data_IF_733956698393
#
_entry.id   IF_733956698393
#
_cell.length_a   1.000
_cell.length_b   1.000
_cell.length_c   1.000
_cell.angle_alpha   90.00
_cell.angle_beta   90.00
_cell.angle_gamma   90.00
#
_symmetry.space_group_name_H-M   'P 1'
#
loop_
_entity.id
_entity.type
_entity.pdbx_description
1 polymer ?
#
# COMPACT_ATOMS: atom_id res chain seq x y z
N UNK A 1 -22.85 -19.91 -38.01
CA UNK A 1 -22.53 -19.69 -36.32
C UNK A 1 -23.42 -19.76 -35.66
N UNK A 2 -23.84 -20.45 -34.76
CA UNK A 2 -24.92 -20.38 -33.90
C UNK A 2 -25.44 -18.78 -33.11
N UNK A 3 -26.48 -17.91 -32.66
CA UNK A 3 -26.69 -17.04 -31.87
C UNK A 3 -26.04 -17.27 -30.70
N UNK A 4 -26.38 -18.54 -29.84
CA UNK A 4 -26.01 -19.24 -28.69
C UNK A 4 -24.74 -18.57 -28.34
N UNK A 5 -23.66 -19.66 -29.41
CA UNK A 5 -22.37 -19.42 -29.90
C UNK A 5 -21.81 -18.12 -29.54
N UNK A 6 -22.65 -16.93 -30.31
CA UNK A 6 -21.98 -15.63 -30.25
C UNK A 6 -22.08 -15.31 -28.80
N UNK A 7 -23.49 -15.70 -27.98
CA UNK A 7 -24.23 -15.12 -27.27
C UNK A 7 -22.49 -15.53 -25.43
N UNK A 8 -22.40 -16.77 -25.38
CA UNK A 8 -21.53 -17.73 -24.82
C UNK A 8 -20.22 -17.26 -25.04
N UNK A 9 -19.92 -16.69 -26.43
CA UNK A 9 -18.54 -15.99 -26.52
C UNK A 9 -18.30 -14.73 -25.63
N UNK A 10 -19.63 -13.97 -25.95
CA UNK A 10 -19.47 -12.67 -25.46
C UNK A 10 -19.25 -13.05 -23.72
N UNK A 11 -20.59 -13.52 -22.96
CA UNK A 11 -19.99 -13.75 -21.90
C UNK A 11 -18.93 -14.50 -21.15
N UNK A 12 -18.64 -15.31 -21.73
CA UNK A 12 -16.96 -15.74 -21.39
C UNK A 12 -16.22 -14.63 -21.96
N UNK A 13 -15.91 -14.02 -22.67
CA UNK A 13 -15.14 -12.50 -23.07
C UNK A 13 -14.78 -11.93 -21.09
N UNK A 14 -16.47 -11.32 -21.24
CA UNK A 14 -16.68 -9.94 -20.27
C UNK A 14 -16.19 -10.88 -18.70
N UNK A 15 -17.00 -12.33 -18.53
CA UNK A 15 -16.20 -13.17 -17.25
C UNK A 15 -14.63 -13.28 -17.32
N UNK A 16 -14.09 -13.79 -18.32
CA UNK A 16 -12.60 -13.46 -18.04
C UNK A 16 -12.23 -12.53 -18.11
N UNK A 17 -12.64 -11.14 -18.51
CA UNK A 17 -12.16 -9.44 -18.54
C UNK A 17 -12.34 -9.22 -16.32
N UNK A 18 -13.88 -9.70 -15.91
CA UNK A 18 -13.43 -9.62 -14.94
C UNK A 18 -12.79 -10.06 -13.65
N UNK A 19 -12.41 -11.85 -14.16
CA UNK A 19 -11.34 -12.27 -13.79
C UNK A 19 -10.14 -11.87 -13.65
N UNK A 20 -10.35 -11.50 -14.94
CA UNK A 20 -8.66 -10.95 -14.97
C UNK A 20 -8.09 -9.85 -14.03
N UNK A 21 -9.42 -8.82 -14.16
CA UNK A 21 -9.30 -7.53 -13.24
C UNK A 21 -9.57 -7.93 -11.85
N UNK A 22 -10.06 -8.91 -11.14
CA UNK A 22 -9.86 -9.81 -10.04
C UNK A 22 -8.34 -10.21 -9.77
N UNK A 23 -7.97 -10.78 -10.15
CA UNK A 23 -6.34 -11.03 -10.54
C UNK A 23 -5.60 -10.08 -10.09
N UNK A 24 -5.65 -8.93 -11.06
CA UNK A 24 -4.56 -7.92 -11.23
C UNK A 24 -4.95 -7.18 -9.56
N UNK A 25 -6.44 -6.97 -8.73
CA UNK A 25 -6.27 -6.05 -7.90
C UNK A 25 -5.92 -6.98 -6.72
N UNK A 26 -6.04 -8.27 -6.73
CA UNK A 26 -5.07 -9.25 -5.82
C UNK A 26 -3.66 -9.34 -5.73
N UNK A 27 -3.31 -8.84 -6.78
CA UNK A 27 -1.65 -8.84 -7.20
C UNK A 27 -1.38 -7.32 -6.53
N UNK A 28 -2.42 -6.25 -6.78
CA UNK A 28 -2.00 -4.83 -6.21
C UNK A 28 -2.10 -5.33 -4.55
N UNK A 29 -3.33 -5.48 -4.44
CA UNK A 29 -3.30 -5.75 -2.63
C UNK A 29 -2.38 -6.20 -1.83
N UNK A 30 -1.78 -7.41 -2.59
CA UNK A 30 -0.66 -7.98 -1.86
C UNK A 30 0.69 -7.51 -1.76
N UNK A 31 1.46 -6.84 -3.50
CA UNK A 31 2.40 -6.07 -3.03
C UNK A 31 2.53 -4.39 -2.04
N UNK A 32 1.05 -3.97 -2.22
CA UNK A 32 0.64 -2.85 -1.49
C UNK A 32 0.97 -3.26 0.01
N UNK A 33 0.57 -4.75 0.44
CA UNK A 33 0.61 -5.32 1.91
C UNK A 33 2.27 -4.99 1.80
N UNK A 34 2.87 -5.86 1.00
CA UNK A 34 4.50 -6.18 1.64
C UNK A 34 5.06 -4.44 1.34
N UNK A 35 5.20 -3.74 0.89
CA UNK A 35 5.23 -1.93 1.13
C UNK A 35 4.87 -1.62 2.27
N UNK A 36 4.08 -1.87 2.74
CA UNK A 36 3.27 -1.65 4.46
C UNK A 36 4.07 -2.36 5.18
N UNK A 37 4.54 -3.34 5.25
CA UNK A 37 5.37 -4.35 6.04
C UNK A 37 6.62 -4.59 5.90
N UNK A 38 7.14 -3.49 4.41
CA UNK A 38 8.76 -3.39 4.51
C UNK A 38 8.66 -2.07 5.42
N UNK A 39 8.14 -0.95 5.56
CA UNK A 39 8.01 0.25 6.04
C UNK A 39 7.65 0.17 7.56
N UNK A 40 6.68 -0.77 8.17
CA UNK A 40 6.74 -1.04 9.02
C UNK A 40 8.28 -1.34 10.21
N UNK A 41 8.78 -2.30 9.01
CA UNK A 41 10.10 -3.10 9.52
C UNK A 41 11.14 -2.08 9.73
N UNK A 42 11.24 -1.24 8.75
CA UNK A 42 12.37 -0.26 8.28
C UNK A 42 12.31 0.80 9.66
N UNK A 43 11.15 1.76 10.33
CA UNK A 43 10.26 2.21 11.32
C UNK A 43 11.09 1.62 12.27
N UNK A 44 10.85 0.27 12.45
CA UNK A 44 11.49 -0.34 13.85
C UNK A 44 12.67 -0.71 14.40
N UNK A 45 13.60 -0.78 12.89
CA UNK A 45 14.66 -1.14 12.71
C UNK A 45 15.58 0.54 13.14
N UNK A 46 14.70 1.19 12.57
CA UNK A 46 15.38 2.32 12.84
C UNK A 46 15.12 3.30 14.05
N UNK A 47 14.12 2.95 14.96
CA UNK A 47 13.80 3.21 16.08
C UNK A 47 14.85 2.66 17.49
N UNK A 48 15.02 1.30 16.79
CA UNK A 48 15.73 0.31 17.74
C UNK A 48 17.39 0.66 17.88
N UNK A 49 17.58 0.85 16.44
CA UNK A 49 18.95 1.39 16.66
C UNK A 49 19.20 3.31 16.85
N UNK A 50 18.62 3.98 17.07
CA UNK A 50 18.37 5.09 17.18
C UNK A 50 18.43 5.25 18.57
N UNK A 51 17.60 4.23 19.24
CA UNK A 51 17.78 3.85 20.89
C UNK A 51 18.65 3.25 21.57
N UNK A 52 19.34 2.73 20.74
CA UNK A 52 20.92 1.83 21.21
C UNK A 52 21.91 3.36 20.93
N UNK A 53 21.68 3.92 20.17
CA UNK A 53 22.94 5.05 20.13
C UNK A 53 22.60 5.98 21.27
N UNK A 54 21.38 6.55 21.40
CA UNK A 54 21.28 7.54 22.72
C UNK A 54 20.61 6.84 23.93
N UNK A 55 20.80 5.42 24.13
CA UNK A 55 21.25 4.77 25.17
C UNK A 55 22.83 4.29 25.68
N UNK A 56 23.90 4.91 24.73
CA UNK A 56 25.30 4.61 24.74
C UNK A 56 25.48 5.94 24.93
N UNK A 57 24.83 7.19 24.39
CA UNK A 57 25.83 8.35 24.78
C UNK A 57 25.06 8.64 26.63
N UNK A 58 24.18 8.02 26.93
CA UNK A 58 23.60 8.01 28.23
C UNK A 58 23.98 7.56 29.54
N UNK A 59 24.86 6.24 29.24
CA UNK A 59 25.63 5.91 30.02
C UNK A 59 26.83 6.76 30.06
N UNK A 60 27.50 6.95 28.86
CA UNK A 60 28.74 7.60 29.05
C UNK A 60 28.41 9.01 30.36
N UNK A 61 27.30 9.64 30.00
CA UNK A 61 27.11 10.92 30.99
C UNK A 61 26.45 10.68 32.29
N UNK A 62 26.10 9.40 32.45
CA UNK A 62 25.83 8.82 33.82
C UNK A 62 27.10 8.55 34.46
N UNK A 63 28.18 7.90 33.32
CA UNK A 63 29.62 7.39 34.05
C UNK A 63 30.04 9.28 34.72
N UNK A 64 30.45 9.96 33.76
CA UNK A 64 30.62 11.38 34.12
C UNK A 64 29.98 12.15 35.25
N UNK A 65 29.19 11.82 35.25
CA UNK A 65 28.02 12.20 36.64
C UNK A 65 28.40 12.00 37.67
N UNK A 66 28.29 10.43 37.49
CA UNK A 66 29.36 9.70 38.91
C UNK A 66 30.15 9.82 39.17
N UNK A 67 31.19 9.65 38.39
CA UNK A 67 32.47 10.54 38.66
C UNK A 67 32.70 11.79 39.44
N UNK A 68 32.00 12.58 38.84
CA UNK A 68 31.81 14.25 39.75
C UNK A 68 31.51 14.38 40.17
N UNK A 69 30.12 13.45 40.65
CA UNK A 69 29.13 14.27 42.04
C UNK A 69 29.39 13.10 43.09
N UNK A 70 30.24 12.03 42.77
CA UNK A 70 29.79 10.83 43.67
C UNK A 70 28.52 10.44 44.26
N UNK A 71 27.27 10.73 43.27
CA UNK A 71 25.82 10.20 43.82
C UNK A 71 25.60 8.88 43.55
N UNK A 72 25.13 8.30 44.60
CA UNK A 72 24.97 6.55 43.80
C UNK A 72 23.99 6.14 42.99
N UNK A 73 23.26 7.43 42.56
CA UNK A 73 21.71 7.23 41.94
C UNK A 73 22.79 7.25 40.59
N UNK A 74 23.32 7.64 40.09
CA UNK A 74 23.36 7.77 38.56
C UNK A 74 24.65 6.29 38.31
N UNK A 75 25.44 5.27 39.61
CA UNK A 75 26.01 4.30 39.44
C UNK A 75 24.71 3.24 38.97
N UNK A 76 23.59 3.53 40.03
CA UNK A 76 22.23 2.43 40.38
C UNK A 76 21.94 2.30 38.93
N UNK A 77 21.24 3.52 38.54
CA UNK A 77 20.98 3.82 37.12
C UNK A 77 22.10 3.21 35.83
N UNK A 78 23.12 3.40 35.69
CA UNK A 78 24.09 2.84 34.74
C UNK A 78 24.05 1.41 34.88
N UNK A 79 23.95 0.57 36.30
CA UNK A 79 24.00 -0.60 36.49
C UNK A 79 22.28 -1.59 35.55
N UNK A 80 21.73 -0.65 36.10
CA UNK A 80 20.14 -0.82 36.20
C UNK A 80 19.90 -0.89 33.82
N UNK A 81 20.44 0.16 33.47
CA UNK A 81 20.62 0.19 32.09
C UNK A 81 21.73 -1.30 31.28
N UNK A 82 22.62 -1.37 32.07
CA UNK A 82 23.05 -2.26 31.61
C UNK A 82 22.65 -3.62 31.67
N UNK A 83 21.68 -4.12 32.64
CA UNK A 83 20.94 -5.28 33.58
C UNK A 83 20.14 -5.35 32.14
N UNK A 84 19.29 -4.33 31.80
CA UNK A 84 18.53 -4.60 30.76
C UNK A 84 19.08 -4.76 29.40
N UNK A 85 20.45 -4.40 29.13
CA UNK A 85 21.27 -4.52 27.64
C UNK A 85 21.30 -6.11 28.13
N UNK A 86 21.86 -6.43 28.97
CA UNK A 86 22.10 -8.26 29.26
C UNK A 86 21.23 -9.29 29.22
N UNK A 87 19.90 -8.53 29.40
CA UNK A 87 18.81 -9.19 30.05
C UNK A 87 18.60 -10.12 30.70
N UNK A 88 19.24 -9.12 32.08
CA UNK A 88 18.91 -9.82 33.63
C UNK A 88 17.83 -8.91 33.90
N UNK A 89 17.51 -7.69 33.44
CA UNK A 89 16.04 -7.33 33.01
C UNK A 89 15.45 -6.96 32.39
N UNK A 90 13.91 -6.81 32.64
CA UNK A 90 13.11 -6.15 31.52
C UNK A 90 13.43 -4.61 31.29
N UNK A 91 13.48 -4.40 29.73
CA UNK A 91 13.21 -2.88 30.00
C UNK A 91 11.74 -2.35 30.11
N UNK A 92 11.88 -0.75 30.40
CA UNK A 92 11.02 -0.50 31.16
C UNK A 92 9.64 -0.44 29.82
N UNK A 93 8.49 -0.48 30.81
CA UNK A 93 7.09 -0.56 29.84
C UNK A 93 6.80 0.83 29.40
N UNK A 94 7.63 1.82 28.95
CA UNK A 94 7.70 2.54 28.42
C UNK A 94 7.47 3.39 26.59
N UNK A 95 6.94 3.62 25.54
CA UNK A 95 7.68 3.98 24.45
C UNK A 95 8.68 4.72 24.00
N UNK A 96 9.24 5.27 24.69
CA UNK A 96 11.04 5.68 24.64
C UNK A 96 11.35 5.21 25.97
N UNK A 97 11.99 4.04 26.11
CA UNK A 97 13.12 3.80 27.02
C UNK A 97 14.30 4.78 27.43
N UNK A 98 14.89 5.31 26.86
CA UNK A 98 15.81 6.22 27.02
C UNK A 98 14.99 7.55 27.29
N UNK A 99 13.85 7.91 27.15
CA UNK A 99 13.30 9.37 27.56
C UNK A 99 13.16 8.84 29.00
N UNK A 100 12.30 7.76 29.29
CA UNK A 100 11.83 7.24 30.97
C UNK A 100 12.83 7.24 31.39
N UNK A 101 14.56 6.59 31.52
CA UNK A 101 15.68 6.81 32.21
C UNK A 101 16.03 8.30 32.35
N UNK A 102 15.65 8.96 31.53
CA UNK A 102 16.42 10.74 31.36
C UNK A 102 15.26 11.29 32.35
N UNK A 103 14.29 10.90 32.16
CA UNK A 103 12.97 11.19 33.36
C UNK A 103 13.28 10.76 34.61
N UNK A 104 13.26 9.88 35.10
CA UNK A 104 14.17 9.01 36.14
C UNK A 104 15.24 9.43 37.02
N UNK A 105 16.37 10.00 36.05
CA UNK A 105 17.60 10.80 36.84
C UNK A 105 16.66 12.21 36.99
N UNK A 106 15.86 13.02 36.31
CA UNK A 106 15.50 14.00 36.81
C UNK A 106 14.46 13.98 37.67
N UNK A 107 13.39 13.47 38.02
CA UNK A 107 12.80 12.86 39.02
C UNK A 107 13.57 12.43 40.51
N UNK A 108 14.85 12.32 40.47
CA UNK A 108 15.25 11.50 41.38
C UNK A 108 14.63 10.72 42.11
N UNK A 109 14.12 9.67 41.62
CA UNK A 109 13.01 8.63 42.09
C UNK A 109 13.79 7.02 42.04
N UNK A 110 13.93 6.11 42.84
CA UNK A 110 14.55 4.88 42.46
C UNK A 110 14.28 4.23 41.68
N UNK A 111 15.11 3.68 40.55
CA UNK A 111 14.81 2.84 39.44
C UNK A 111 13.89 1.48 40.59
N UNK A 112 12.68 1.09 40.11
CA UNK A 112 12.26 -0.16 40.63
C UNK A 112 12.33 -0.96 39.30
N UNK A 113 12.94 -2.20 39.10
CA UNK A 113 13.05 -3.28 37.84
C UNK A 113 11.43 -3.73 37.89
N UNK A 114 11.06 -3.98 36.68
CA UNK A 114 9.91 -4.72 36.44
C UNK A 114 10.19 -6.68 37.10
N UNK A 115 9.45 -7.25 37.15
CA UNK A 115 9.70 -8.84 37.00
C UNK A 115 9.92 -9.08 35.80
N UNK A 116 11.40 -10.23 36.37
CA UNK A 116 12.27 -10.44 34.99
C UNK A 116 11.35 -11.93 34.02
N UNK A 117 9.78 -11.50 33.76
CA UNK A 117 9.45 -12.82 33.02
C UNK A 117 9.81 -12.77 31.64
N UNK A 118 9.96 -11.77 30.83
CA UNK A 118 10.57 -11.40 29.42
C UNK A 118 11.72 -10.75 28.71
N UNK A 119 12.99 -10.91 29.80
CA UNK A 119 14.27 -10.20 29.92
C UNK A 119 14.99 -11.10 28.72
N UNK A 120 15.20 -10.34 27.61
CA UNK A 120 16.23 -10.41 26.57
C UNK A 120 17.09 -9.98 26.16
N UNK A 121 18.14 -10.41 26.12
CA UNK A 121 20.00 -9.96 25.45
C UNK A 121 19.03 -9.27 23.92
N UNK A 122 20.17 -7.85 24.40
CA UNK A 122 20.45 -6.85 22.96
C UNK A 122 20.19 -8.00 21.83
N UNK A 123 20.89 -9.00 22.14
CA UNK A 123 21.26 -9.80 20.50
C UNK A 123 20.17 -10.18 20.21
N UNK A 124 19.55 -11.10 21.13
CA UNK A 124 18.50 -11.79 21.29
C UNK A 124 17.15 -10.60 21.07
N UNK A 125 17.11 -9.62 20.95
CA UNK A 125 16.07 -8.37 20.77
C UNK A 125 16.19 -8.33 19.17
N UNK A 126 17.78 -8.23 18.74
CA UNK A 126 17.82 -8.04 17.42
C UNK A 126 17.62 -9.47 16.67
N UNK A 127 17.29 -10.37 16.91
CA UNK A 127 17.02 -11.61 16.19
C UNK A 127 15.84 -11.55 16.45
N UNK A 128 15.05 -11.14 17.00
CA UNK A 128 13.71 -11.36 17.23
C UNK A 128 12.97 -9.83 15.95
N UNK A 129 13.73 -9.00 15.73
CA UNK A 129 13.60 -8.29 14.75
C UNK A 129 14.16 -8.54 13.51
N UNK A 130 14.82 -9.66 13.29
CA UNK A 130 15.47 -10.08 12.01
C UNK A 130 16.56 -9.79 11.73
N UNK A 131 17.28 -9.13 12.45
CA UNK A 131 18.71 -8.52 12.11
C UNK A 131 19.24 -9.78 11.62
N UNK A 132 20.15 -9.50 10.32
CA UNK A 132 21.23 -10.46 9.93
C UNK A 132 22.09 -11.20 10.20
N UNK A 133 22.72 -12.22 9.75
CA UNK A 133 23.94 -12.21 10.39
C UNK A 133 25.14 -11.58 11.02
N UNK A 134 25.41 -10.70 9.75
CA UNK A 134 26.63 -9.66 9.77
C UNK A 134 26.22 -8.56 10.42
N UNK A 135 24.89 -7.91 10.78
CA UNK A 135 24.28 -6.71 11.47
C UNK A 135 24.71 -7.63 13.48
N UNK A 136 24.37 -8.75 12.99
CA UNK A 136 24.52 -8.98 14.18
C UNK A 136 25.94 -9.93 14.91
N UNK A 137 27.05 -10.08 13.54
CA UNK A 137 28.22 -9.63 13.83
C UNK A 137 28.99 -8.14 14.44
N UNK A 138 28.09 -7.47 13.77
CA UNK A 138 28.33 -5.80 14.13
C UNK A 138 28.26 -5.59 15.45
N UNK A 139 26.83 -5.88 15.45
CA UNK A 139 26.23 -5.51 17.28
C UNK A 139 27.63 -6.47 18.37
N UNK A 140 28.05 -7.73 17.80
CA UNK A 140 29.01 -8.23 19.08
C UNK A 140 30.00 -7.32 19.00
N UNK A 141 30.51 -7.08 17.43
CA UNK A 141 31.79 -6.25 17.97
C UNK A 141 31.72 -5.01 18.89
N UNK A 142 30.93 -3.83 18.63
CA UNK A 142 30.09 -3.32 19.28
C UNK A 142 30.08 -3.14 20.98
N UNK A 143 29.66 -4.21 20.95
CA UNK A 143 29.49 -4.96 22.79
C UNK A 143 31.12 -5.41 22.77
N UNK A 144 31.80 -5.67 22.78
CA UNK A 144 33.43 -5.79 22.77
C UNK A 144 33.58 -4.44 23.03
N UNK A 145 33.67 -3.81 22.47
CA UNK A 145 33.99 -2.43 22.50
C UNK A 145 33.80 -1.60 23.87
N UNK A 146 32.56 -1.76 23.85
CA UNK A 146 31.93 -1.30 25.29
C UNK A 146 32.17 -1.95 26.01
N UNK A 147 32.74 -3.70 26.13
CA UNK A 147 33.04 -4.30 27.50
C UNK A 147 34.90 -3.41 27.99
N UNK A 148 35.42 -3.64 26.92
CA UNK A 148 36.90 -2.56 27.41
C UNK A 148 36.03 -0.93 27.92
N UNK A 149 35.75 -0.30 28.15
CA UNK A 149 35.15 0.62 28.15
C UNK A 149 35.04 0.85 29.42
N UNK A 150 34.03 -0.42 29.94
CA UNK A 150 33.69 -0.84 31.34
C UNK A 150 34.94 -1.39 32.19
N UNK A 151 35.90 -1.93 31.66
CA UNK A 151 36.36 -1.99 31.92
C UNK A 151 37.22 -1.03 32.98
N UNK A 152 37.52 -0.11 32.45
CA UNK A 152 37.68 1.71 32.64
C UNK A 152 37.01 2.02 33.56
N UNK A 153 35.70 2.27 33.18
CA UNK A 153 34.82 3.01 33.89
C UNK A 153 34.37 1.82 35.42
N UNK A 154 34.49 0.38 35.16
CA UNK A 154 35.14 -0.03 36.83
C UNK A 154 35.79 0.35 38.11
N UNK A 155 37.18 0.84 36.96
CA UNK A 155 38.21 1.56 37.93
C UNK A 155 37.74 2.59 38.25
N UNK A 156 37.39 3.61 37.88
CA UNK A 156 36.78 4.80 37.84
C UNK A 156 35.55 5.00 38.94
N UNK A 157 34.66 3.84 39.33
CA UNK A 157 33.47 3.64 39.87
C UNK A 157 34.30 3.58 41.42
N UNK A 158 34.98 2.39 41.19
CA UNK A 158 35.70 1.99 42.79
C UNK A 158 36.46 3.22 43.00
N UNK A 159 37.32 4.08 42.37
CA UNK A 159 38.22 5.16 42.67
C UNK A 159 37.50 5.75 43.17
N UNK A 160 35.98 6.65 42.77
CA UNK A 160 35.17 7.46 43.39
C UNK A 160 35.29 7.37 44.66
N UNK A 161 34.56 5.94 44.73
CA UNK A 161 34.12 5.41 45.98
C UNK A 161 35.23 4.60 47.23
N UNK A 162 36.63 4.68 46.45
CA UNK A 162 37.33 4.39 47.23
C UNK A 162 37.60 3.12 47.71
N UNK A 163 37.38 2.57 46.20
CA UNK A 163 37.41 1.12 46.69
C UNK A 163 38.54 0.54 45.30
N UNK A 164 39.49 1.33 44.94
CA UNK A 164 40.60 1.14 44.25
C UNK A 164 41.46 2.09 44.70
N UNK A 165 42.78 1.61 44.91
CA UNK A 165 44.17 2.33 45.54
C UNK A 165 44.97 2.10 44.02
N UNK A 166 44.96 3.55 43.75
CA UNK A 166 45.92 4.15 42.90
C UNK A 166 47.47 3.42 42.65
N UNK A 167 48.29 3.78 43.78
CA UNK A 167 49.40 3.01 44.16
C UNK A 167 49.52 1.75 43.59
N UNK A 168 48.74 0.74 44.00
CA UNK A 168 49.01 -0.58 43.96
C UNK A 168 48.42 -0.89 42.42
N UNK A 169 47.38 -0.14 42.58
CA UNK A 169 46.69 -0.96 41.00
C UNK A 169 45.49 -1.77 41.16
N UNK A 170 44.96 -1.86 42.79
CA UNK A 170 44.45 -3.26 43.05
C UNK A 170 42.99 -2.68 43.56
N UNK A 171 41.67 -3.28 43.66
CA UNK A 171 40.88 -3.37 44.15
C UNK A 171 40.61 -3.14 45.82
N UNK A 172 39.91 -2.70 46.46
CA UNK A 172 40.44 -2.68 47.90
C UNK A 172 38.88 -2.35 48.48
N UNK A 173 39.22 -3.29 49.99
CA UNK A 173 37.48 -2.96 50.36
C UNK A 173 37.49 -1.34 51.41
N UNK A 174 38.78 -1.01 51.69
CA UNK A 174 38.53 0.13 52.76
C UNK A 174 39.69 1.53 52.51
N UNK A 175 39.72 1.73 51.34
CA UNK A 175 40.48 3.07 50.45
C UNK A 175 40.10 4.55 50.76
N UNK A 176 40.73 5.47 50.45
CA UNK A 176 40.46 6.74 50.33
C UNK A 176 39.44 7.13 49.26
N UNK A 177 38.58 7.90 48.54
CA UNK A 177 38.10 7.94 47.35
C UNK A 177 38.78 8.76 46.91
N UNK A 178 39.10 8.86 45.62
CA UNK A 178 39.82 9.64 44.64
C UNK A 178 39.66 10.04 43.44
N UNK A 179 38.50 10.68 43.47
CA UNK A 179 37.62 11.37 42.61
C UNK A 179 38.60 12.25 41.16
N UNK A 180 39.87 12.73 41.85
CA UNK A 180 40.60 13.03 40.97
C UNK A 180 40.47 12.23 39.87
N UNK A 181 41.39 11.02 40.23
CA UNK A 181 41.83 9.93 39.64
C UNK A 181 40.53 9.67 38.42
N UNK A 182 39.58 9.29 39.25
CA UNK A 182 38.57 9.03 38.36
C UNK A 182 38.27 9.48 37.13
N UNK A 183 37.99 10.77 37.65
CA UNK A 183 38.04 12.14 36.34
C UNK A 183 39.14 12.01 35.37
N UNK A 184 40.21 11.77 35.46
CA UNK A 184 41.70 11.10 35.05
C UNK A 184 41.00 10.27 33.97
N UNK A 185 41.04 9.19 34.18
CA UNK A 185 40.71 7.88 33.71
C UNK A 185 39.45 8.36 32.80
N UNK A 186 37.89 8.63 32.78
CA UNK A 186 37.41 9.22 31.94
C UNK A 186 37.55 9.80 30.96
N UNK A 187 39.04 10.82 31.23
CA UNK A 187 39.40 11.64 30.38
C UNK A 187 40.43 11.27 29.50
N UNK A 188 40.93 9.95 29.44
CA UNK A 188 42.10 9.26 29.27
C UNK A 188 41.99 9.53 27.27
N UNK A 189 43.03 9.36 26.50
CA UNK A 189 42.91 9.38 25.35
C UNK A 189 42.83 7.90 24.89
N UNK A 190 42.66 6.84 26.05
CA UNK A 190 42.15 5.56 25.81
C UNK A 190 40.46 5.53 26.48
N UNK A 191 40.52 6.10 27.07
CA UNK A 191 38.85 5.96 27.12
C UNK A 191 38.27 6.79 25.70
N UNK A 192 38.46 8.28 25.70
CA UNK A 192 37.96 8.76 24.33
C UNK A 192 38.28 8.02 23.08
N UNK A 193 38.99 7.66 22.82
CA UNK A 193 39.07 6.68 21.95
C UNK A 193 38.25 5.42 22.22
N UNK A 194 38.23 4.56 23.04
CA UNK A 194 37.27 3.51 23.17
C UNK A 194 35.84 3.94 22.80
N UNK A 195 35.59 5.31 23.08
CA UNK A 195 33.91 5.52 23.52
C UNK A 195 34.13 6.66 21.83
N UNK A 196 34.79 6.90 21.22
CA UNK A 196 34.64 7.11 19.89
C UNK A 196 34.65 5.95 18.81
N UNK A 197 35.26 4.56 19.35
CA UNK A 197 35.57 3.32 18.79
C UNK A 197 33.98 2.71 18.88
N UNK A 198 33.18 3.14 20.24
CA UNK A 198 31.54 2.91 20.43
C UNK A 198 30.78 2.85 19.04
N UNK A 199 30.80 4.70 19.75
CA UNK A 199 29.99 5.56 18.72
C UNK A 199 29.83 5.34 17.47
N UNK A 200 31.56 4.90 16.66
CA UNK A 200 31.37 4.18 15.57
C UNK A 200 30.82 3.31 15.18
N UNK A 201 31.02 2.22 15.97
CA UNK A 201 30.62 1.01 15.78
C UNK A 201 28.68 0.27 15.88
N UNK A 202 28.81 1.41 16.49
CA UNK A 202 27.06 1.75 17.03
C UNK A 202 26.50 2.49 15.19
N UNK A 203 27.33 3.29 15.43
CA UNK A 203 26.89 4.49 14.00
C UNK A 203 27.09 3.16 12.86
N UNK A 204 28.12 2.58 12.36
CA UNK A 204 28.05 1.53 11.45
C UNK A 204 26.81 0.50 11.38
N UNK A 205 26.27 -0.22 12.70
CA UNK A 205 25.55 -0.92 12.75
C UNK A 205 24.45 -0.25 11.78
N UNK A 206 24.01 0.90 12.83
CA UNK A 206 22.28 1.55 12.39
C UNK A 206 22.54 1.78 10.85
N UNK A 207 23.66 2.19 10.07
CA UNK A 207 23.97 2.41 8.71
C UNK A 207 23.77 1.42 7.80
N UNK A 208 24.41 0.28 8.25
CA UNK A 208 23.35 -0.90 7.90
C UNK A 208 22.52 -1.60 7.61
N UNK A 209 21.72 -1.40 9.08
CA UNK A 209 20.32 -1.83 8.79
C UNK A 209 19.35 -1.15 8.41
N UNK A 210 20.03 0.20 8.30
CA UNK A 210 19.10 1.42 7.29
C UNK A 210 18.96 1.23 6.15
N UNK A 211 20.57 0.75 5.61
CA UNK A 211 20.54 0.38 3.86
C UNK A 211 20.04 -0.37 3.42
N UNK A 212 20.31 -1.78 4.27
CA UNK A 212 19.16 -3.17 4.12
C UNK A 212 17.80 -2.48 4.06
N UNK A 213 17.11 -2.05 5.28
CA UNK A 213 15.63 -2.42 4.99
C UNK A 213 15.43 -0.79 4.09
N UNK A 214 15.82 -0.03 3.65
CA UNK A 214 15.84 0.85 2.77
C UNK A 214 15.74 0.13 1.05
N UNK A 215 16.16 -0.82 1.05
CA UNK A 215 16.84 -1.69 -0.22
C UNK A 215 15.66 -2.43 -0.25
N UNK A 216 15.12 -3.36 0.95
CA UNK A 216 13.76 -3.73 0.86
C UNK A 216 12.49 -2.91 0.72
N UNK A 217 12.15 -1.61 1.12
CA UNK A 217 11.30 -0.73 0.67
C UNK A 217 11.48 -0.64 -0.59
N UNK A 218 12.83 -0.13 -1.37
CA UNK A 218 12.84 -0.01 -2.72
C UNK A 218 12.62 -0.73 -3.39
N UNK A 219 12.99 -2.54 -3.27
CA UNK A 219 12.38 -3.02 -3.93
C UNK A 219 10.93 -3.47 -3.74
N UNK A 220 10.26 -4.06 -3.01
CA UNK A 220 8.86 -3.93 -2.67
C UNK A 220 8.22 -2.59 -3.28
N UNK A 221 8.65 -1.40 -3.31
CA UNK A 221 7.62 -0.28 -4.19
C UNK A 221 8.14 -0.17 -5.44
N UNK A 222 9.01 -1.45 -5.99
CA UNK A 222 9.27 -1.08 -7.55
C UNK A 222 8.51 -2.50 -8.09
N UNK A 223 8.00 -3.60 -7.40
CA UNK A 223 7.23 -4.72 -7.51
C UNK A 223 6.06 -3.86 -7.41
N UNK A 224 5.57 -2.92 -6.69
CA UNK A 224 4.05 -2.69 -6.43
C UNK A 224 3.80 -1.31 -7.95
N UNK A 225 4.94 -0.59 -8.27
CA UNK A 225 4.43 0.22 -9.16
C UNK A 225 4.75 -1.07 -10.78
N UNK A 226 5.54 -1.74 -10.74
CA UNK A 226 5.17 -3.21 -11.99
C UNK A 226 3.70 -3.53 -11.98
N UNK A 227 3.34 -4.02 -10.74
CA UNK A 227 2.00 -4.44 -10.53
C UNK A 227 0.86 -3.53 -10.98
N UNK A 228 1.19 -2.24 -10.65
CA UNK A 228 0.18 -0.97 -11.11
C UNK A 228 0.28 -1.01 -12.24
N UNK A 229 1.56 -1.00 -13.18
CA UNK A 229 1.79 -0.40 -14.44
C UNK A 229 1.71 -1.64 -15.40
N UNK A 230 1.34 -3.38 -15.12
CA UNK A 230 0.59 -4.08 -15.56
C UNK A 230 -0.52 -4.06 -15.65
N UNK A 231 -1.03 -3.95 -14.78
CA UNK A 231 -3.17 -3.41 -14.50
C UNK A 231 -3.50 -2.17 -15.28
N UNK A 232 -2.50 -1.16 -15.36
CA UNK A 232 -3.02 -0.02 -16.45
C UNK A 232 -2.73 -0.88 -18.37
N UNK A 233 -1.41 -1.85 -18.41
CA UNK A 233 -1.67 -2.26 -19.14
C UNK A 233 -2.86 -3.18 -19.83
N UNK A 234 -3.06 -4.16 -18.56
CA UNK A 234 -3.76 -5.00 -19.08
C UNK A 234 -5.55 -4.16 -19.02
N UNK A 235 -5.38 -3.58 -18.33
CA UNK A 235 -6.63 -2.69 -18.34
C UNK A 235 -6.98 -1.96 -20.00
N UNK A 236 -5.61 -1.49 -20.21
CA UNK A 236 -5.95 -0.30 -21.67
C UNK A 236 -6.14 -1.46 -23.12
N UNK A 237 -5.47 -2.67 -22.83
CA UNK A 237 -5.78 -3.52 -23.37
C UNK A 237 -7.29 -4.46 -23.52
N UNK A 238 -7.96 -4.60 -22.34
CA UNK A 238 -9.34 -4.76 -22.27
C UNK A 238 -10.32 -4.23 -23.24
N UNK A 239 -10.05 -2.69 -23.11
CA UNK A 239 -10.69 -1.90 -23.25
C UNK A 239 -10.97 -2.00 -25.04
N UNK A 240 -10.27 -1.83 -25.68
CA UNK A 240 -10.07 -1.79 -27.11
C UNK A 240 -11.01 -3.57 -27.69
N UNK A 241 -10.28 -4.38 -26.28
CA UNK A 241 -10.81 -5.46 -26.83
C UNK A 241 -12.67 -5.72 -27.10
N UNK A 242 -13.37 -5.24 -25.41
CA UNK A 242 -14.25 -5.06 -25.55
C UNK A 242 -15.54 -4.23 -26.45
N UNK A 243 -14.56 -3.39 -26.65
CA UNK A 243 -14.99 -2.03 -27.89
C UNK A 243 -15.03 -3.10 -28.91
N UNK A 244 -13.79 -3.98 -30.12
CA UNK A 244 -14.11 -4.60 -31.17
C UNK A 244 -14.99 -5.55 -30.67
N UNK A 245 -15.20 -6.27 -29.74
CA UNK A 245 -16.51 -7.05 -29.09
C UNK A 245 -18.11 -6.75 -29.48
N UNK A 246 -17.72 -5.35 -28.97
CA UNK A 246 -19.06 -4.50 -29.61
C UNK A 246 -19.20 -4.37 -30.57
N UNK A 247 -18.06 -3.79 -31.22
CA UNK A 247 -18.38 -3.58 -32.84
C UNK A 247 -18.73 -5.27 -33.67
N UNK A 248 -18.38 -5.86 -33.11
CA UNK A 248 -18.33 -7.12 -33.95
C UNK A 248 -20.02 -7.97 -33.49
N UNK A 249 -20.30 -7.55 -32.58
CA UNK A 249 -22.12 -8.16 -31.71
C UNK A 249 -22.61 -6.84 -32.54
N UNK A 250 -22.95 -5.28 -33.01
CA UNK A 250 -23.57 -4.44 -33.76
C UNK A 250 -23.18 -4.30 -35.22
N UNK A 251 -22.13 -5.25 -35.77
CA UNK A 251 -22.00 -5.33 -37.30
C UNK A 251 -23.00 -6.96 -37.57
N UNK A 252 -22.57 -7.93 -36.50
CA UNK A 252 -22.85 -9.26 -37.12
C UNK A 252 -23.96 -9.51 -36.58
N UNK A 253 -24.89 -9.40 -35.20
CA UNK A 253 -26.09 -9.49 -34.82
C UNK A 253 -27.07 -7.83 -35.05
N UNK A 254 -26.63 -6.82 -34.26
CA UNK A 254 -27.47 -6.35 -33.93
C UNK A 254 -27.86 -5.23 -35.48
N UNK A 255 -27.34 -5.01 -36.34
CA UNK A 255 -27.25 -4.73 -37.87
C UNK A 255 -28.09 -5.36 -38.74
N UNK A 256 -27.95 -6.26 -38.58
CA UNK A 256 -28.50 -7.61 -39.38
C UNK A 256 -30.48 -7.65 -38.84
N UNK A 257 -30.14 -7.32 -37.64
CA UNK A 257 -31.73 -7.21 -37.22
C UNK A 257 -32.15 -6.08 -37.50
N UNK A 258 -31.50 -4.87 -37.18
CA UNK A 258 -32.09 -3.61 -37.22
C UNK A 258 -32.57 -3.42 -38.88
N UNK A 259 -31.50 -4.03 -39.93
CA UNK A 259 -32.50 -4.02 -41.66
C UNK A 259 -33.21 -5.02 -41.80
N UNK A 260 -33.38 -6.11 -41.22
CA UNK A 260 -34.35 -6.76 -40.92
C UNK A 260 -35.78 -6.26 -40.29
N UNK A 261 -35.71 -5.84 -38.95
CA UNK A 261 -36.49 -4.69 -38.86
C UNK A 261 -37.15 -3.60 -39.61
N UNK A 262 -36.33 -2.37 -40.43
CA UNK A 262 -36.90 -1.79 -41.14
C UNK A 262 -37.76 -2.03 -42.75
N UNK A 263 -37.02 -3.35 -42.75
CA UNK A 263 -37.14 -4.28 -43.91
C UNK A 263 -39.02 -4.22 -43.89
N UNK A 264 -39.20 -5.63 -42.66
CA UNK A 264 -40.59 -5.51 -42.14
C UNK A 264 -41.47 -4.17 -41.93
N UNK A 265 -41.00 -3.08 -41.78
CA UNK A 265 -41.84 -2.30 -41.49
C UNK A 265 -42.27 -1.42 -42.28
N UNK A 266 -40.84 -1.12 -43.75
CA UNK A 266 -41.27 -1.02 -45.46
C UNK A 266 -42.86 -1.70 -45.98
N UNK A 267 -42.39 -3.11 -45.68
CA UNK A 267 -43.58 -4.09 -46.49
C UNK A 267 -44.82 -3.85 -45.57
N UNK A 268 -44.86 -3.25 -44.34
CA UNK A 268 -45.90 -2.59 -43.37
C UNK A 268 -46.49 -2.00 -44.17
N UNK A 269 -45.69 -1.15 -44.12
CA UNK A 269 -46.49 0.45 -45.40
C UNK A 269 -46.74 0.49 -46.77
N UNK A 270 -46.93 -1.06 -47.19
CA UNK A 270 -47.10 -1.11 -48.43
C UNK A 270 -46.28 -1.24 -49.62
N UNK A 271 -44.76 -0.62 -49.21
CA UNK A 271 -43.57 -0.66 -50.09
C UNK A 271 -43.21 -2.00 -50.10
N UNK A 272 -43.16 -3.17 -50.91
CA UNK A 272 -43.10 -4.55 -51.01
C UNK A 272 -41.67 -4.53 -52.42
N UNK A 273 -40.73 -3.10 -52.52
CA UNK A 273 -39.50 -3.34 -53.43
C UNK A 273 -38.31 -3.74 -52.61
N UNK A 274 -38.46 -3.76 -51.39
CA UNK A 274 -36.87 -3.93 -50.72
C UNK A 274 -36.87 -5.47 -50.92
N UNK A 275 -36.12 -5.97 -51.67
CA UNK A 275 -35.67 -7.52 -51.46
C UNK A 275 -34.41 -7.39 -50.26
N UNK A 276 -34.27 -8.35 -49.57
CA UNK A 276 -32.79 -8.64 -48.85
C UNK A 276 -32.13 -9.14 -50.40
N UNK A 277 -31.30 -9.02 -50.87
CA UNK A 277 -30.36 -9.55 -52.11
C UNK A 277 -29.57 -10.64 -51.10
N UNK A 278 -28.97 -11.63 -51.29
CA UNK A 278 -28.38 -12.92 -51.14
C UNK A 278 -26.92 -12.49 -50.50
N UNK A 279 -26.74 -11.83 -49.30
CA UNK A 279 -25.75 -11.16 -48.45
C UNK A 279 -26.10 -12.12 -47.61
N UNK A 280 -24.77 -13.02 -47.27
CA UNK A 280 -24.19 -13.82 -46.36
C UNK A 280 -24.20 -13.26 -45.29
N UNK A 281 -25.81 -13.25 -44.22
CA UNK A 281 -25.51 -13.31 -42.69
C UNK A 281 -24.66 -14.89 -42.26
N UNK A 282 -23.77 -14.84 -41.71
CA UNK A 282 -22.70 -15.30 -40.88
C UNK A 282 -23.74 -16.18 -39.81
N UNK A 283 -24.90 -15.28 -39.48
CA UNK A 283 -25.34 -16.34 -38.13
C UNK A 283 -26.68 -17.10 -38.67
N UNK A 284 -26.43 -18.60 -38.58
CA UNK A 284 -27.35 -19.19 -39.30
C UNK A 284 -28.73 -19.04 -38.83
N UNK A 285 -29.27 -18.58 -37.75
CA UNK A 285 -30.84 -18.50 -37.36
C UNK A 285 -31.18 -16.93 -38.33
N UNK A 286 -30.22 -16.24 -38.38
CA UNK A 286 -30.32 -14.54 -38.99
C UNK A 286 -30.98 -15.00 -40.51
N UNK A 287 -30.01 -16.19 -41.01
CA UNK A 287 -29.94 -16.04 -42.67
C UNK A 287 -31.26 -17.08 -42.85
N UNK A 288 -31.75 -17.87 -41.86
CA UNK A 288 -32.57 -18.42 -41.77
C UNK A 288 -33.45 -17.54 -41.20
N UNK A 289 -33.96 -16.62 -40.76
CA UNK A 289 -35.38 -16.01 -40.88
C UNK A 289 -35.20 -14.94 -42.32
N UNK A 290 -34.35 -14.52 -42.39
CA UNK A 290 -33.92 -13.50 -43.64
C UNK A 290 -34.73 -14.45 -44.72
N UNK A 291 -34.35 -15.74 -44.96
CA UNK A 291 -35.36 -16.50 -45.86
C UNK A 291 -36.90 -16.85 -45.68
N UNK A 292 -37.16 -17.03 -44.37
CA UNK A 292 -38.55 -17.09 -44.08
C UNK A 292 -39.03 -15.83 -44.60
N UNK A 293 -38.57 -14.69 -44.11
CA UNK A 293 -38.89 -13.22 -43.95
C UNK A 293 -39.15 -13.06 -46.02
N UNK A 294 -38.31 -13.27 -46.62
CA UNK A 294 -38.23 -13.52 -48.45
C UNK A 294 -39.56 -14.83 -48.60
N UNK A 295 -39.48 -15.78 -48.06
CA UNK A 295 -40.73 -16.44 -48.71
C UNK A 295 -42.51 -16.11 -48.08
N UNK A 296 -42.03 -15.40 -46.89
CA UNK A 296 -43.53 -14.15 -46.50
C UNK A 296 -44.00 -13.25 -47.42
N UNK A 297 -42.47 -12.94 -47.93
CA UNK A 297 -42.92 -11.55 -48.55
C UNK A 297 -43.47 -12.26 -49.77
N UNK A 298 -43.05 -13.61 -50.76
CA UNK A 298 -43.78 -13.60 -51.60
C UNK A 298 -44.89 -14.49 -51.43
N UNK A 299 -45.37 -14.50 -50.08
CA UNK A 299 -46.53 -15.17 -49.49
C UNK A 299 -47.68 -13.87 -49.47
N UNK A 300 -47.19 -12.23 -49.39
CA UNK A 300 -47.71 -11.31 -49.35
C UNK A 300 -49.12 -10.49 -50.16
N UNK A 301 -49.17 -11.61 -51.39
CA UNK A 301 -50.66 -11.61 -52.03
C UNK A 301 -51.76 -12.33 -51.60
N UNK A 302 -51.70 -13.00 -50.25
CA UNK A 302 -52.72 -13.99 -49.75
C UNK A 302 -52.66 -12.78 -48.68
N UNK A 303 -53.18 -11.84 -48.54
CA UNK A 303 -54.51 -10.89 -47.61
C UNK A 303 -54.39 -10.64 -46.17
N UNK A 304 -54.47 -10.38 -45.08
CA UNK A 304 -55.08 -9.80 -44.14
C UNK A 304 -54.35 -10.79 -42.93
N UNK A 305 -53.56 -11.80 -43.35
CA UNK A 305 -53.30 -12.77 -41.57
C UNK A 305 -52.01 -11.45 -41.13
N UNK A 306 -51.43 -10.87 -41.61
CA UNK A 306 -50.53 -10.63 -41.56
C UNK A 306 -50.12 -8.98 -40.35
N UNK A 307 -51.01 -8.84 -40.19
CA UNK A 307 -51.02 -7.57 -38.99
C UNK A 307 -50.79 -7.84 -38.14
N UNK A 308 -51.45 -9.09 -37.61
CA UNK A 308 -51.15 -9.32 -36.35
C UNK A 308 -49.81 -9.96 -35.84
N UNK A 309 -49.26 -10.67 -37.06
CA UNK A 309 -47.66 -11.15 -37.21
C UNK A 309 -46.64 -9.93 -37.08
N UNK A 310 -46.78 -8.76 -37.75
CA UNK A 310 -45.85 -7.84 -37.83
C UNK A 310 -46.15 -7.14 -36.60
N UNK A 311 -47.26 -7.01 -36.00
CA UNK A 311 -47.05 -6.13 -34.38
C UNK A 311 -47.05 -6.94 -33.64
N UNK A 312 -46.89 -8.10 -33.50
CA UNK A 312 -46.08 -9.26 -32.45
C UNK A 312 -44.59 -9.29 -32.39
N UNK A 313 -44.06 -9.17 -34.21
CA UNK A 313 -42.95 -8.63 -33.92
C UNK A 313 -42.22 -7.61 -33.77
N UNK A 314 -42.87 -6.73 -34.07
CA UNK A 314 -42.58 -4.94 -33.48
C UNK A 314 -42.11 -5.07 -31.44
N UNK A 315 -43.30 -5.67 -31.25
CA UNK A 315 -43.74 -5.85 -29.68
C UNK A 315 -42.49 -6.74 -29.57
N UNK A 316 -42.25 -8.17 -29.92
CA UNK A 316 -40.95 -8.76 -29.42
C UNK A 316 -39.49 -7.65 -29.60
N UNK A 317 -39.20 -7.08 -30.46
CA UNK A 317 -38.02 -6.44 -30.77
C UNK A 317 -38.02 -5.41 -30.01
N UNK A 318 -38.64 -4.32 -29.40
CA UNK A 318 -38.82 -3.12 -28.64
C UNK A 318 -38.55 -3.73 -27.20
N UNK A 319 -39.47 -5.01 -26.63
CA UNK A 319 -38.62 -5.61 -25.32
C UNK A 319 -37.38 -6.16 -25.59
N UNK A 320 -37.24 -6.80 -26.62
CA UNK A 320 -35.50 -6.90 -26.69
C UNK A 320 -34.45 -5.51 -26.49
N UNK A 321 -34.67 -4.61 -27.27
CA UNK A 321 -34.49 -3.51 -27.24
C UNK A 321 -34.13 -2.68 -26.09
N UNK A 322 -35.14 -2.65 -25.54
CA UNK A 322 -35.61 -2.24 -23.54
C UNK A 322 -34.82 -2.86 -23.00
N UNK A 323 -34.58 -4.33 -22.73
CA UNK A 323 -33.95 -5.84 -22.05
C UNK A 323 -32.05 -5.17 -22.28
N UNK A 324 -31.77 -4.79 -23.63
CA UNK A 324 -30.62 -4.66 -23.65
C UNK A 324 -30.16 -3.17 -23.01
N UNK A 325 -30.87 -2.23 -23.32
CA UNK A 325 -30.55 -0.53 -22.71
C UNK A 325 -30.97 -0.93 -21.16
N UNK A 326 -31.59 -1.72 -20.47
CA UNK A 326 -31.43 -2.09 -19.16
C UNK A 326 -29.61 -2.69 -18.74
N UNK A 327 -29.49 -3.64 -18.99
CA UNK A 327 -28.58 -4.61 -19.20
C UNK A 327 -27.32 -3.18 -19.30
N UNK A 328 -27.43 -2.64 -20.78
CA UNK A 328 -26.21 -1.76 -20.52
C UNK A 328 -26.11 -0.82 -19.51
N UNK A 329 -27.47 -0.11 -18.87
CA UNK A 329 -26.90 0.98 -17.72
C UNK A 329 -27.00 0.51 -16.20
N UNK A 330 -27.30 -1.05 -16.40
CA UNK A 330 -26.95 -1.46 -14.84
C UNK A 330 -25.46 -2.17 -15.30
N UNK A 331 -25.17 -2.38 -16.04
CA UNK A 331 -23.28 -2.52 -16.45
C UNK A 331 -22.20 -1.64 -16.03
N UNK A 332 -22.73 -0.27 -16.67
CA UNK A 332 -22.31 1.02 -16.62
C UNK A 332 -22.31 1.22 -15.09
N UNK A 333 -23.18 1.16 -14.42
CA UNK A 333 -23.65 1.66 -13.11
C UNK A 333 -22.29 0.86 -11.79
N UNK A 334 -22.60 -0.57 -12.57
CA UNK A 334 -22.04 -1.58 -11.09
C UNK A 334 -20.28 -0.92 -11.71
N UNK A 335 -19.87 -1.00 -12.90
CA UNK A 335 -18.58 -0.88 -13.29
C UNK A 335 -17.63 0.77 -12.43
N UNK A 336 -19.09 1.72 -12.53
CA UNK A 336 -18.57 2.92 -11.63
C UNK A 336 -17.67 2.62 -10.00
N UNK A 337 -19.16 1.85 -9.68
CA UNK A 337 -18.76 1.35 -7.96
C UNK A 337 -17.15 0.86 -7.98
N UNK A 338 -17.52 -0.59 -9.28
CA UNK A 338 -16.14 -0.87 -8.63
C UNK A 338 -14.38 0.05 -9.18
N UNK A 339 -14.40 0.69 -9.80
CA UNK A 339 -13.64 1.33 -10.35
C UNK A 339 -13.21 2.54 -9.24
N UNK A 340 -14.26 3.36 -9.06
CA UNK A 340 -14.54 4.27 -7.72
C UNK A 340 -13.78 3.83 -6.38
N UNK A 341 -14.00 2.96 -6.10
CA UNK A 341 -13.54 2.17 -4.71
C UNK A 341 -11.62 1.89 -4.70
N UNK A 342 -11.02 1.34 -5.89
CA UNK A 342 -9.59 0.97 -5.76
C UNK A 342 -8.83 2.57 -6.36
N UNK A 343 -9.52 3.34 -7.01
CA UNK A 343 -9.15 4.81 -7.54
C UNK A 343 -9.02 5.80 -6.10
N UNK A 344 -10.29 5.36 -5.26
CA UNK A 344 -10.26 6.39 -4.16
C UNK A 344 -9.25 5.75 -2.88
N UNK A 345 -8.87 4.40 -2.76
CA UNK A 345 -8.01 3.78 -2.43
C UNK A 345 -6.40 4.56 -2.63
N UNK A 346 -6.38 4.08 -4.07
CA UNK A 346 -4.88 4.31 -4.52
C UNK A 346 -4.32 6.49 -4.06
N UNK A 347 -5.71 6.90 -4.60
CA UNK A 347 -5.56 8.64 -4.39
C UNK A 347 -5.57 9.00 -2.24
N UNK A 348 -6.06 7.98 -2.17
CA UNK A 348 -5.87 8.19 -0.11
C UNK A 348 -4.46 7.51 0.36
N UNK A 349 -4.24 6.92 -0.28
CA UNK A 349 -2.87 6.00 -0.02
C UNK A 349 -1.75 6.85 -0.65
N UNK A 350 -1.71 7.32 -1.56
CA UNK A 350 -0.73 8.42 -2.12
C UNK A 350 -0.95 9.60 -1.52
N UNK A 351 -2.14 10.15 -0.70
CA UNK A 351 -2.17 11.35 0.19
C UNK A 351 -1.26 11.46 1.38
N UNK A 352 -1.23 9.78 2.04
CA UNK A 352 -0.65 9.73 3.06
C UNK A 352 0.49 9.44 3.29
N UNK A 353 0.67 8.56 1.85
CA UNK A 353 2.19 8.76 1.80
C UNK A 353 2.89 10.32 1.43
N UNK A 354 2.30 11.02 1.15
CA UNK A 354 2.33 12.58 0.72
C UNK A 354 2.65 13.35 2.11
N UNK A 355 2.10 12.88 3.33
CA UNK A 355 2.12 13.64 4.38
C UNK A 355 3.33 12.87 5.66
N UNK A 356 4.01 12.26 4.35
CA UNK A 356 5.59 12.09 5.01
C UNK A 356 6.65 12.29 4.71
N UNK A 357 7.69 12.21 5.34
CA UNK A 357 9.09 13.08 4.46
C UNK A 357 9.67 12.51 3.29
N UNK A 358 9.33 12.96 2.32
CA UNK A 358 9.38 13.06 0.84
C UNK A 358 10.52 13.49 0.17
N UNK A 359 11.24 12.79 -0.19
CA UNK A 359 12.52 13.52 -1.36
C UNK A 359 11.65 15.02 -2.70
N UNK A 360 11.95 15.26 -2.62
CA UNK A 360 11.57 16.20 -4.31
C UNK A 360 11.22 15.27 -5.57
N UNK A 361 12.02 14.24 -5.55
CA UNK A 361 11.65 13.66 -6.95
C UNK A 361 10.39 12.57 -6.34
N UNK A 362 10.23 11.91 -5.45
CA UNK A 362 9.42 11.05 -4.52
C UNK A 362 8.19 12.24 -4.75
N UNK A 363 7.93 13.38 -3.72
CA UNK A 363 6.66 14.22 -4.00
C UNK A 363 6.37 14.48 -5.77
N UNK A 364 7.35 14.50 -6.30
CA UNK A 364 7.42 14.58 -7.78
C UNK A 364 6.11 13.21 -8.72
N UNK A 365 6.50 12.51 -8.32
CA UNK A 365 5.92 11.14 -8.55
C UNK A 365 4.78 10.61 -7.93
N UNK A 366 4.35 11.07 -6.69
CA UNK A 366 3.25 11.19 -5.85
C UNK A 366 1.96 11.84 -6.78
N UNK A 367 2.65 13.62 -6.74
CA UNK A 367 2.05 14.59 -7.05
C UNK A 367 1.25 13.76 -8.59
N UNK A 368 2.26 13.45 -9.64
CA UNK A 368 1.88 12.78 -11.08
C UNK A 368 0.82 11.09 -10.63
N UNK A 369 1.04 10.65 -9.92
CA UNK A 369 0.09 9.77 -9.41
C UNK A 369 -1.70 10.10 -9.38
N UNK A 370 -1.46 10.93 -8.28
CA UNK A 370 -2.65 11.89 -8.09
C UNK A 370 -2.93 12.48 -9.02
N UNK A 371 -2.43 13.35 -9.63
CA UNK A 371 -3.26 14.01 -11.03
C UNK A 371 -3.88 13.08 -12.03
N UNK A 372 -3.14 11.91 -12.17
CA UNK A 372 -3.84 10.95 -12.87
C UNK A 372 -5.11 10.29 -12.54
N UNK A 373 -4.62 10.23 -11.10
CA UNK A 373 -6.06 9.41 -10.95
C UNK A 373 -7.19 10.33 -10.41
N UNK A 374 -6.91 11.60 -10.43
CA UNK A 374 -8.05 12.85 -10.50
C UNK A 374 -8.44 12.35 -11.75
N UNK A 375 -7.91 12.89 -13.25
CA UNK A 375 -8.43 12.86 -14.30
C UNK A 375 -9.17 11.68 -14.49
N UNK A 376 -8.60 10.30 -14.12
CA UNK A 376 -9.37 9.19 -14.55
C UNK A 376 -10.67 9.11 -14.09
N UNK A 377 -10.87 9.43 -12.55
CA UNK A 377 -12.38 9.22 -12.07
C UNK A 377 -13.29 10.32 -12.14
N UNK A 378 -12.84 11.68 -13.20
CA UNK A 378 -13.00 12.87 -13.74
C UNK A 378 -14.12 11.97 -15.00
N UNK A 379 -13.06 11.61 -15.44
CA UNK A 379 -13.32 10.66 -17.16
C UNK A 379 -14.52 9.77 -16.86
N UNK A 380 -14.38 8.88 -15.60
CA UNK A 380 -15.39 8.00 -15.47
C UNK A 380 -16.95 8.12 -15.15
N UNK A 381 -16.69 9.63 -14.45
CA UNK A 381 -17.78 10.58 -13.91
C UNK A 381 -18.65 11.03 -15.32
N UNK A 382 -17.91 12.10 -15.88
CA UNK A 382 -18.43 12.29 -17.04
C UNK A 382 -18.97 10.69 -18.15
N UNK A 383 -18.61 10.02 -18.53
CA UNK A 383 -18.96 8.53 -18.94
C UNK A 383 -20.39 8.23 -18.44
N UNK A 384 -20.55 8.21 -17.30
CA UNK A 384 -21.31 7.76 -16.37
C UNK A 384 -22.59 8.99 -16.58
N UNK A 385 -22.66 9.80 -16.27
CA UNK A 385 -23.40 11.36 -16.43
C UNK A 385 -23.70 11.26 -18.06
N UNK A 386 -23.26 10.94 -18.71
CA UNK A 386 -23.48 10.77 -20.19
C UNK A 386 -24.56 9.63 -20.72
N UNK A 387 -23.89 8.32 -19.78
CA UNK A 387 -24.88 6.98 -19.99
C UNK A 387 -26.62 7.62 -18.99
N UNK A 388 -26.72 8.38 -18.18
CA UNK A 388 -27.53 8.36 -17.24
C UNK A 388 -28.37 9.83 -18.23
N UNK A 389 -28.02 10.62 -19.15
CA UNK A 389 -28.48 11.37 -19.77
C UNK A 389 -29.37 10.14 -20.83
N UNK A 390 -28.25 9.18 -21.30
CA UNK A 390 -28.75 8.66 -22.56
C UNK A 390 -29.92 7.51 -22.02
N UNK A 391 -29.93 7.44 -20.96
CA UNK A 391 -31.36 6.54 -19.93
C UNK A 391 -31.93 7.11 -19.58
N UNK A 392 -32.61 8.84 -19.69
CA UNK A 392 -33.33 9.48 -19.54
C UNK A 392 -33.45 9.60 -17.57
N UNK A 393 -32.50 8.83 -16.89
CA UNK A 393 -32.62 8.98 -15.69
C UNK A 393 -32.08 10.28 -14.85
N UNK A 394 -31.77 10.88 -15.37
CA UNK A 394 -31.26 12.56 -15.07
C UNK A 394 -32.57 13.30 -14.50
N UNK A 395 -32.75 13.60 -13.00
CA UNK A 395 -33.61 14.22 -12.65
C UNK A 395 -33.40 15.84 -12.38
N UNK A 396 -34.04 16.78 -13.15
CA UNK A 396 -33.72 17.84 -12.57
C UNK A 396 -34.37 18.72 -11.33
N UNK A 397 -33.85 18.87 -10.28
CA UNK A 397 -33.99 19.22 -9.38
C UNK A 397 -34.42 21.02 -9.53
N UNK A 398 -35.42 21.71 -9.28
CA UNK A 398 -35.44 23.11 -9.26
C UNK A 398 -35.87 23.83 -7.99
N UNK A 399 -34.01 23.97 -7.49
CA UNK A 399 -34.17 24.51 -6.07
C UNK A 399 -33.54 26.12 -6.15
N UNK A 400 -34.24 27.05 -5.87
CA UNK A 400 -33.63 28.51 -5.47
C UNK A 400 -32.70 28.77 -5.41
N UNK A 401 -31.79 29.11 -6.04
CA UNK A 401 -29.69 29.40 -5.48
C UNK A 401 -29.49 30.76 -6.13
N UNK A 402 -28.87 31.06 -5.27
CA UNK A 402 -28.09 32.64 -5.41
C UNK A 402 -27.13 32.20 -6.74
N UNK A 403 -27.13 33.13 -7.69
CA UNK A 403 -25.58 33.14 -8.71
C UNK A 403 -24.59 33.45 -8.07
N UNK A 404 -24.40 33.69 -7.01
CA UNK A 404 -22.95 33.84 -6.22
C UNK A 404 -22.50 32.87 -5.85
N UNK A 405 -23.40 31.55 -5.27
CA UNK A 405 -22.52 30.81 -4.67
C UNK A 405 -22.18 29.56 -5.97
N UNK A 406 -22.43 30.27 -7.05
CA UNK A 406 -22.06 28.77 -8.01
C UNK A 406 -20.71 29.72 -9.49
N UNK A 407 -20.14 30.91 -8.97
CA UNK A 407 -19.38 31.71 -9.10
C UNK A 407 -17.98 32.22 -7.76
N UNK A 408 -18.00 31.38 -7.04
CA UNK A 408 -17.33 31.47 -5.89
C UNK A 408 -16.27 30.15 -6.08
#
# INVERSE_FOLDING_TARGET
MKLSSISRGFFAAVLLALLANLGVLLVIQHADRAVRDAYRQRDRTQAFTEELLQENELLANLVQSFTTTADTRYLSLYYAILAVREGQQEPPSADDPVLYWRQLIASRQPYRPPEAEHARTLIAAMEALSFPAHELASARRMLAVAARMQAIEKVAFAATQGLYDRATGEFVSDGRPDRSYAIELVHTAEYERAHADLVGAAAELRNLALQRTQAVVDATRRELERAIASAIAINLALVPLLWAVILLMRRRVLAPIARLAHLAEQHARGDHSGRLGRQTTWVRELALLARAQDRMAQAVDDELRRRDATERELEAARAQAEQAARAKSSFLANMSHEIRTPMNAIIGMTHLAMQTELSRLQRGYLDKVVGASRVLLALINDVLDFSKIEAGGMTLERAPMRIEDVVA
#
